data_IF_325740766344
#
_entry.id   IF_325740766344
#
_cell.length_a   1.000
_cell.length_b   1.000
_cell.length_c   1.000
_cell.angle_alpha   90.00
_cell.angle_beta   90.00
_cell.angle_gamma   90.00
#
_symmetry.space_group_name_H-M   'P 1'
#
loop_
_entity.id
_entity.type
_entity.pdbx_description
1 polymer ?
#
# COMPACT_ATOMS: atom_id res chain seq x y z
N UNK A 1 21.21 -43.93 -20.95
CA UNK A 1 19.27 -44.12 -21.41
C UNK A 1 18.48 -43.31 -20.34
N UNK A 2 17.93 -42.09 -20.60
CA UNK A 2 16.76 -41.69 -20.04
C UNK A 2 15.21 -42.68 -20.42
N UNK A 3 14.35 -42.58 -19.69
CA UNK A 3 12.98 -41.57 -20.24
C UNK A 3 12.30 -41.17 -18.54
N UNK A 4 11.58 -40.14 -18.30
CA UNK A 4 11.30 -38.87 -18.92
C UNK A 4 9.99 -39.00 -18.65
N UNK A 5 8.84 -38.39 -17.93
CA UNK A 5 7.41 -38.09 -18.54
C UNK A 5 6.42 -38.36 -17.03
N UNK A 6 6.05 -37.11 -16.38
CA UNK A 6 5.64 -36.30 -15.94
C UNK A 6 3.45 -36.62 -16.14
N UNK A 7 2.80 -36.65 -14.45
CA UNK A 7 2.21 -35.85 -14.56
C UNK A 7 0.94 -35.99 -13.57
N UNK A 8 0.38 -34.47 -12.64
CA UNK A 8 -0.83 -34.42 -12.44
C UNK A 8 -0.40 -34.32 -10.73
N UNK A 9 -0.36 -33.81 -9.97
CA UNK A 9 -1.87 -33.36 -9.49
C UNK A 9 -2.78 -34.15 -8.42
N UNK A 10 -2.97 -34.14 -7.30
CA UNK A 10 -3.55 -35.21 -6.88
C UNK A 10 -4.63 -34.11 -6.12
N UNK A 11 -5.70 -33.55 -5.67
CA UNK A 11 -6.01 -32.93 -4.86
C UNK A 11 -6.31 -33.06 -3.76
N UNK A 12 -6.32 -32.18 -2.56
CA UNK A 12 -6.31 -32.24 -1.36
C UNK A 12 -7.29 -32.71 -0.67
N UNK A 13 -7.65 -34.05 -0.52
CA UNK A 13 -8.34 -34.87 0.22
C UNK A 13 -9.01 -34.45 1.36
N UNK A 14 -10.24 -33.54 1.57
CA UNK A 14 -11.01 -33.35 2.51
C UNK A 14 -11.56 -34.21 3.49
N UNK A 15 -10.37 -34.71 4.13
CA UNK A 15 -11.08 -35.88 5.21
C UNK A 15 -11.68 -35.57 5.68
N UNK A 16 -12.92 -36.30 5.38
CA UNK A 16 -14.56 -36.55 6.03
C UNK A 16 -14.77 -37.26 6.55
N UNK A 17 -13.91 -38.09 8.03
CA UNK A 17 -14.15 -39.09 8.71
C UNK A 17 -15.81 -38.59 9.42
N UNK A 18 -16.83 -39.44 8.89
CA UNK A 18 -18.08 -39.44 9.36
C UNK A 18 -17.40 -40.78 10.25
N UNK A 19 -17.56 -40.52 11.37
CA UNK A 19 -17.50 -41.64 12.50
C UNK A 19 -18.63 -42.48 12.23
N UNK A 20 -18.95 -43.88 11.98
CA UNK A 20 -19.83 -44.73 11.82
C UNK A 20 -20.29 -45.12 13.15
N UNK A 21 -21.61 -44.09 13.74
CA UNK A 21 -22.42 -45.12 14.99
C UNK A 21 -23.66 -45.32 14.34
N UNK A 22 -23.41 -46.91 14.96
CA UNK A 22 -24.57 -47.59 14.53
C UNK A 22 -26.24 -46.80 15.48
N UNK A 23 -27.25 -46.58 15.19
CA UNK A 23 -28.12 -46.51 15.61
C UNK A 23 -29.58 -46.39 14.54
N UNK A 24 -29.52 -47.97 15.08
CA UNK A 24 -31.17 -48.17 14.54
C UNK A 24 -32.33 -46.94 14.73
N UNK A 25 -32.76 -46.97 13.54
CA UNK A 25 -34.49 -46.88 12.88
C UNK A 25 -34.60 -46.51 11.63
N UNK A 26 -36.02 -47.53 11.05
CA UNK A 26 -36.48 -47.88 9.92
C UNK A 26 -37.55 -46.72 10.16
N UNK A 27 -37.75 -46.10 9.33
CA UNK A 27 -38.69 -45.21 8.92
C UNK A 27 -38.68 -44.61 7.16
N UNK A 28 -39.41 -45.76 6.53
CA UNK A 28 -39.78 -45.45 4.71
C UNK A 28 -40.88 -44.14 5.00
N UNK A 29 -40.47 -42.61 4.72
CA UNK A 29 -41.25 -41.94 4.32
C UNK A 29 -40.70 -40.79 2.95
N UNK A 30 -41.15 -41.32 1.81
CA UNK A 30 -40.68 -41.00 0.69
C UNK A 30 -40.81 -39.68 0.00
N UNK A 31 -41.09 -38.68 0.91
CA UNK A 31 -41.48 -37.37 0.53
C UNK A 31 -40.19 -36.07 1.19
N UNK A 32 -38.96 -36.40 0.85
CA UNK A 32 -38.01 -35.27 1.58
C UNK A 32 -36.81 -35.21 0.56
N UNK A 33 -36.48 -36.08 -0.45
CA UNK A 33 -35.34 -35.53 -1.23
C UNK A 33 -35.31 -34.38 -2.24
N UNK A 34 -36.82 -33.94 -2.32
CA UNK A 34 -37.22 -32.39 -3.07
C UNK A 34 -36.58 -31.18 -2.01
N UNK A 35 -37.05 -31.80 -1.14
CA UNK A 35 -37.83 -30.22 0.41
C UNK A 35 -36.23 -29.91 0.52
N UNK A 36 -35.19 -31.41 0.81
CA UNK A 36 -34.33 -30.97 1.41
C UNK A 36 -32.67 -30.67 0.43
N UNK A 37 -33.40 -30.74 -1.05
CA UNK A 37 -32.53 -30.54 -1.72
C UNK A 37 -32.93 -28.76 -1.52
N UNK A 38 -34.21 -28.60 -1.83
CA UNK A 38 -34.75 -26.82 -1.99
C UNK A 38 -33.84 -25.87 -0.65
N UNK A 39 -34.33 -26.48 0.38
CA UNK A 39 -33.47 -26.07 1.83
C UNK A 39 -31.72 -25.64 1.49
N UNK A 40 -31.28 -26.68 1.20
CA UNK A 40 -29.79 -26.56 0.72
C UNK A 40 -29.59 -25.47 -0.31
N UNK A 41 -30.22 -25.31 -1.58
CA UNK A 41 -30.14 -24.36 -2.49
C UNK A 41 -30.36 -22.51 -1.88
N UNK A 42 -31.45 -22.79 -0.83
CA UNK A 42 -31.68 -21.35 -0.36
C UNK A 42 -30.61 -21.40 0.63
N UNK A 43 -30.16 -22.43 1.51
CA UNK A 43 -28.77 -21.81 2.11
C UNK A 43 -27.58 -21.28 1.60
N UNK A 44 -27.22 -21.93 0.51
CA UNK A 44 -26.26 -21.65 -0.63
C UNK A 44 -26.27 -20.45 -1.28
N UNK A 45 -27.62 -19.90 -1.39
CA UNK A 45 -27.99 -18.68 -2.07
C UNK A 45 -27.28 -17.89 -1.16
N UNK A 46 -27.97 -17.93 0.27
CA UNK A 46 -27.82 -17.15 0.96
C UNK A 46 -26.79 -16.55 1.93
N UNK A 47 -25.59 -17.80 1.40
CA UNK A 47 -24.01 -17.95 2.01
C UNK A 47 -24.00 -16.96 0.49
N UNK A 48 -23.80 -17.21 -0.79
CA UNK A 48 -23.39 -16.63 -1.97
C UNK A 48 -23.64 -14.71 -1.93
N UNK A 49 -24.64 -14.63 -1.04
CA UNK A 49 -25.10 -13.13 -0.83
C UNK A 49 -24.58 -11.98 0.21
N UNK A 50 -24.35 -13.25 1.37
CA UNK A 50 -23.18 -12.63 2.59
C UNK A 50 -22.05 -12.49 2.32
N UNK A 51 -21.62 -13.29 1.19
CA UNK A 51 -20.11 -12.96 0.56
C UNK A 51 -19.84 -12.29 -0.62
N UNK A 52 -21.09 -12.01 -1.30
CA UNK A 52 -21.08 -11.16 -2.21
C UNK A 52 -21.02 -9.53 -1.48
N UNK A 53 -22.28 -9.30 -0.50
CA UNK A 53 -21.58 -8.09 0.69
C UNK A 53 -20.49 -7.55 1.71
N UNK A 54 -20.01 -8.89 2.32
CA UNK A 54 -18.78 -8.84 2.85
C UNK A 54 -17.53 -9.23 2.69
N UNK A 55 -17.21 -9.82 1.28
CA UNK A 55 -15.75 -10.21 0.32
C UNK A 55 -15.55 -8.84 -0.38
N UNK A 56 -15.10 -7.72 0.13
CA UNK A 56 -14.27 -6.48 -0.43
C UNK A 56 -12.75 -7.68 -0.28
N UNK A 57 -12.45 -7.51 -1.88
CA UNK A 57 -10.90 -7.64 -2.20
C UNK A 57 -10.62 -7.05 -1.41
N UNK A 58 -9.61 -7.25 -0.11
CA UNK A 58 -8.59 -6.06 0.36
C UNK A 58 -7.31 -7.04 0.07
N UNK A 59 -7.14 -7.58 -1.17
CA UNK A 59 -5.68 -8.44 -1.21
C UNK A 59 -4.59 -6.97 -1.06
N UNK A 60 -3.62 -7.88 -1.11
CA UNK A 60 -2.67 -6.81 -0.65
C UNK A 60 -2.23 -6.38 -1.93
N UNK A 61 -2.60 -6.49 -3.77
CA UNK A 61 -1.98 -6.10 -4.55
C UNK A 61 -3.56 -4.70 -4.98
N UNK A 62 -4.30 -4.67 -4.11
CA UNK A 62 -5.49 -3.45 -4.52
C UNK A 62 -5.03 -2.62 -3.25
N UNK A 63 -3.86 -2.35 -3.34
CA UNK A 63 -3.85 -0.77 -3.20
C UNK A 63 -3.67 0.37 -3.97
N UNK A 64 -4.64 1.33 -4.04
CA UNK A 64 -4.97 2.15 -5.09
C UNK A 64 -3.32 2.86 -5.34
N UNK A 65 -3.06 2.77 -6.48
CA UNK A 65 -1.45 3.53 -7.03
C UNK A 65 -2.32 4.73 -7.03
N UNK A 66 -1.44 5.34 -5.79
CA UNK A 66 -1.31 7.21 -5.75
C UNK A 66 -0.76 7.39 -6.96
N UNK A 67 -1.95 8.73 -7.26
CA UNK A 67 -1.78 9.90 -8.20
C UNK A 67 -0.11 10.33 -7.81
N UNK A 68 0.55 10.11 -9.55
CA UNK A 68 2.28 10.50 -9.17
C UNK A 68 2.10 12.31 -8.47
N UNK A 69 1.62 13.01 -8.91
CA UNK A 69 1.53 14.15 -8.44
C UNK A 69 0.48 14.96 -7.32
N UNK A 70 0.44 13.71 -6.58
CA UNK A 70 -0.12 13.74 -5.16
C UNK A 70 0.81 14.01 -4.25
N UNK A 71 1.34 15.53 -4.31
CA UNK A 71 2.14 15.66 -3.47
C UNK A 71 1.85 16.18 -1.58
N UNK A 72 0.83 15.71 -1.68
CA UNK A 72 0.39 15.62 -0.03
C UNK A 72 0.48 14.34 0.61
N UNK A 73 0.31 13.76 -0.21
CA UNK A 73 0.86 12.07 -0.26
C UNK A 73 1.86 11.68 0.31
N UNK A 74 3.33 12.33 -0.30
CA UNK A 74 4.52 12.14 0.06
C UNK A 74 4.66 12.86 1.67
N UNK A 75 6.65 12.06 1.74
CA UNK A 75 6.74 11.87 3.32
C UNK A 75 7.44 13.84 2.68
N UNK A 76 6.99 13.79 3.83
CA UNK A 76 7.67 14.88 4.68
C UNK A 76 9.00 15.45 4.19
N UNK A 77 9.95 14.38 4.15
CA UNK A 77 11.33 14.24 4.25
C UNK A 77 11.69 14.51 2.59
N UNK A 78 11.02 13.98 1.20
CA UNK A 78 10.66 13.97 0.25
C UNK A 78 10.99 15.51 -0.21
N UNK A 79 9.64 16.38 0.72
CA UNK A 79 8.96 17.80 0.30
C UNK A 79 10.16 18.45 0.66
N UNK A 80 10.86 18.24 1.97
CA UNK A 80 11.74 19.10 2.15
C UNK A 80 13.16 19.16 1.58
N UNK A 81 13.29 17.92 0.94
CA UNK A 81 15.17 17.69 0.19
C UNK A 81 14.77 18.15 -1.59
N UNK A 82 13.53 18.57 -1.79
CA UNK A 82 12.80 19.00 -2.84
C UNK A 82 13.24 20.45 -3.02
N UNK A 83 12.56 20.98 -1.40
CA UNK A 83 12.99 22.56 -1.49
C UNK A 83 14.59 22.90 -1.15
N UNK A 84 15.01 21.73 -0.65
CA UNK A 84 16.57 22.65 -0.58
C UNK A 84 17.71 22.57 -1.75
N UNK A 85 17.10 20.98 -2.58
CA UNK A 85 17.90 20.93 -4.00
C UNK A 85 16.92 22.07 -5.11
N UNK A 86 16.36 22.62 -5.23
CA UNK A 86 15.62 23.70 -5.56
C UNK A 86 15.54 25.06 -5.07
N UNK A 87 16.28 25.54 -4.25
CA UNK A 87 15.86 26.50 -2.88
C UNK A 87 15.12 27.53 -3.43
N UNK A 88 13.53 26.25 -2.92
CA UNK A 88 12.77 27.87 -2.75
C UNK A 88 12.64 28.13 -1.69
N UNK A 89 12.24 29.59 -1.70
CA UNK A 89 11.94 30.54 -1.14
C UNK A 89 10.39 30.18 -0.27
N UNK A 90 10.87 29.23 0.39
CA UNK A 90 9.64 28.83 1.67
C UNK A 90 10.13 28.00 2.95
N UNK A 91 9.76 28.49 4.02
CA UNK A 91 10.48 28.20 5.41
C UNK A 91 10.18 26.41 5.44
N UNK A 92 11.19 25.65 6.06
CA UNK A 92 11.31 24.22 6.06
C UNK A 92 9.42 23.99 7.16
N UNK A 93 9.18 22.57 6.90
CA UNK A 93 8.62 22.12 7.87
C UNK A 93 9.09 21.95 9.32
N UNK A 94 10.75 21.04 9.44
CA UNK A 94 11.30 21.03 10.08
C UNK A 94 12.64 21.62 9.66
N UNK A 95 13.47 22.22 10.93
CA UNK A 95 14.35 23.03 10.51
C UNK A 95 15.57 22.18 11.91
N UNK A 96 17.22 22.26 11.68
CA UNK A 96 17.85 21.51 12.87
C UNK A 96 17.71 21.66 14.03
N UNK A 97 17.11 23.27 14.25
CA UNK A 97 16.99 23.48 15.44
C UNK A 97 15.59 23.14 16.10
N UNK A 98 14.32 22.56 14.71
CA UNK A 98 13.58 22.16 15.16
C UNK A 98 13.56 20.73 15.36
N UNK A 99 14.63 19.82 14.89
CA UNK A 99 14.84 18.83 15.30
C UNK A 99 15.59 18.74 17.09
N UNK A 100 16.21 19.55 17.35
CA UNK A 100 16.90 19.96 18.63
C UNK A 100 15.89 20.26 19.85
N UNK A 101 14.71 21.30 19.45
CA UNK A 101 13.43 21.19 20.29
C UNK A 101 12.77 20.42 20.11
N UNK A 102 12.65 19.23 19.54
CA UNK A 102 11.65 18.02 19.54
C UNK A 102 11.78 16.85 20.45
N UNK A 103 12.67 17.74 21.82
CA UNK A 103 12.87 16.81 22.73
C UNK A 103 11.60 17.46 24.11
N UNK A 104 11.46 16.75 24.56
CA UNK A 104 10.33 16.99 25.59
C UNK A 104 10.35 17.82 26.62
N UNK A 105 11.72 18.11 26.60
CA UNK A 105 12.27 19.98 27.30
C UNK A 105 11.93 21.05 26.08
N UNK A 106 12.43 21.23 25.30
CA UNK A 106 12.33 21.66 23.85
C UNK A 106 10.89 22.09 22.91
N UNK A 107 9.79 20.85 23.70
CA UNK A 107 8.94 21.33 22.98
C UNK A 107 8.08 22.03 24.22
N UNK A 108 8.31 22.57 25.65
CA UNK A 108 7.74 23.70 26.29
C UNK A 108 8.33 24.56 26.01
N UNK A 109 9.55 25.36 25.20
CA UNK A 109 10.10 26.57 25.12
C UNK A 109 8.96 27.29 24.21
N UNK A 110 9.49 28.98 24.52
CA UNK A 110 8.98 29.72 23.62
C UNK A 110 9.14 29.55 22.31
N UNK A 111 10.32 29.23 22.08
CA UNK A 111 10.96 28.88 20.68
C UNK A 111 10.24 27.93 19.84
N UNK A 112 10.05 26.98 20.52
CA UNK A 112 9.02 25.17 19.78
C UNK A 112 7.68 25.94 19.43
N UNK A 113 7.06 27.10 20.39
CA UNK A 113 5.71 27.81 20.15
C UNK A 113 5.69 28.38 19.52
N UNK A 114 6.13 29.73 19.08
CA UNK A 114 6.52 30.37 18.32
C UNK A 114 6.82 29.92 16.86
N UNK A 115 6.38 29.25 16.14
CA UNK A 115 6.52 28.26 15.03
C UNK A 115 6.24 29.45 13.71
N UNK A 116 8.08 29.82 13.41
CA UNK A 116 8.09 29.98 12.07
C UNK A 116 8.42 28.58 11.02
N UNK A 117 7.54 28.03 11.30
CA UNK A 117 7.66 26.80 10.56
C UNK A 117 6.12 26.75 9.26
N UNK A 118 6.80 26.23 8.31
CA UNK A 118 5.02 25.82 7.66
C UNK A 118 5.01 24.66 7.69
N UNK A 119 3.48 24.65 7.50
CA UNK A 119 2.62 23.09 7.58
C UNK A 119 2.75 22.40 6.04
N UNK A 120 3.14 20.65 6.72
CA UNK A 120 3.09 20.34 5.70
C UNK A 120 2.29 20.06 3.85
N UNK A 121 1.07 20.68 4.41
CA UNK A 121 0.19 21.17 2.94
C UNK A 121 0.61 22.22 2.79
N UNK A 122 0.91 23.09 3.26
CA UNK A 122 1.38 24.64 2.76
C UNK A 122 2.99 24.57 1.64
N UNK A 123 3.74 23.06 2.09
CA UNK A 123 5.54 23.03 2.05
C UNK A 123 4.65 22.28 0.72
N UNK A 124 3.69 21.15 0.67
CA UNK A 124 3.20 20.39 -0.77
C UNK A 124 2.85 21.28 -1.95
N UNK A 125 1.76 22.06 -1.42
CA UNK A 125 1.76 23.05 -2.44
C UNK A 125 2.82 24.24 -2.80
N UNK A 126 3.95 24.78 -2.52
CA UNK A 126 4.84 25.40 -2.70
C UNK A 126 5.38 24.26 -3.94
N UNK A 127 5.60 23.23 -3.25
CA UNK A 127 6.64 22.25 -4.51
C UNK A 127 5.82 21.98 -5.65
N UNK A 128 3.94 21.73 -5.85
CA UNK A 128 3.01 21.52 -6.74
C UNK A 128 3.43 22.80 -7.29
N UNK A 129 2.81 23.99 -6.67
CA UNK A 129 3.60 24.99 -7.54
C UNK A 129 4.71 25.28 -8.49
N UNK A 130 6.25 25.03 -7.93
CA UNK A 130 7.25 24.80 -8.40
C UNK A 130 7.20 23.96 -9.65
N UNK A 131 7.11 22.70 -9.30
CA UNK A 131 6.82 21.20 -10.49
C UNK A 131 6.40 21.84 -11.57
N UNK A 132 4.84 22.46 -11.20
CA UNK A 132 4.26 23.05 -12.77
C UNK A 132 4.96 23.96 -13.18
N UNK A 133 5.81 24.74 -13.30
CA UNK A 133 6.00 25.69 -13.58
C UNK A 133 7.64 25.08 -13.93
N UNK A 134 8.54 24.11 -13.74
CA UNK A 134 9.07 23.91 -14.63
C UNK A 134 9.23 23.18 -16.47
N UNK A 135 10.07 23.82 -16.55
CA UNK A 135 10.00 22.97 -18.11
C UNK A 135 11.38 22.36 -18.23
N UNK A 136 10.95 20.61 -18.74
CA UNK A 136 11.36 19.93 -19.33
C UNK A 136 11.28 19.68 -20.75
N UNK A 137 12.92 18.96 -21.11
CA UNK A 137 12.80 18.29 -22.64
C UNK A 137 12.99 16.75 -22.10
N UNK A 138 12.01 16.20 -22.71
CA UNK A 138 11.53 14.30 -23.01
C UNK A 138 13.23 13.45 -22.96
N UNK A 139 13.83 14.26 -23.74
CA UNK A 139 15.23 13.79 -24.22
C UNK A 139 16.35 13.60 -23.22
N UNK A 140 16.06 14.90 -22.86
CA UNK A 140 17.51 15.06 -21.31
C UNK A 140 16.73 14.16 -20.32
N UNK A 141 15.69 14.18 -19.86
CA UNK A 141 15.18 13.37 -18.56
C UNK A 141 14.90 12.37 -18.98
N UNK A 142 14.42 11.43 -20.10
CA UNK A 142 15.14 10.33 -20.41
C UNK A 142 16.48 9.50 -19.77
N UNK A 143 16.99 10.32 -20.81
CA UNK A 143 18.61 9.99 -20.96
C UNK A 143 19.37 9.64 -19.73
N UNK A 144 19.07 10.99 -18.80
CA UNK A 144 18.96 11.36 -16.94
C UNK A 144 18.74 10.47 -16.39
N UNK A 145 17.96 10.10 -16.38
CA UNK A 145 16.88 8.82 -15.56
C UNK A 145 17.80 7.42 -15.90
N UNK A 146 17.69 6.90 -16.90
CA UNK A 146 18.08 5.48 -17.01
C UNK A 146 19.89 5.83 -16.90
N UNK A 147 20.90 7.03 -17.20
CA UNK A 147 22.16 6.55 -16.55
C UNK A 147 22.01 6.68 -14.86
N UNK A 148 21.27 7.39 -14.27
CA UNK A 148 21.41 7.43 -12.83
C UNK A 148 21.05 6.27 -12.42
N UNK A 149 19.84 5.62 -12.82
CA UNK A 149 19.16 4.08 -12.42
C UNK A 149 19.96 3.04 -12.63
N UNK A 150 20.93 3.03 -13.46
CA UNK A 150 21.83 1.98 -14.26
C UNK A 150 23.21 2.32 -13.34
N UNK A 151 23.67 3.55 -12.58
CA UNK A 151 24.62 4.14 -12.30
C UNK A 151 24.63 4.10 -10.65
N UNK A 152 23.45 3.97 -9.78
CA UNK A 152 23.15 4.66 -8.50
C UNK A 152 24.11 3.89 -7.82
N UNK A 153 24.21 2.54 -7.86
CA UNK A 153 24.98 2.17 -6.66
C UNK A 153 26.63 2.22 -6.61
N UNK A 154 27.51 3.34 -7.99
CA UNK A 154 28.49 3.44 -8.34
C UNK A 154 28.99 5.10 -7.76
N UNK A 155 27.88 5.87 -7.22
CA UNK A 155 27.73 7.29 -6.73
C UNK A 155 28.01 7.46 -5.05
N UNK A 156 29.00 6.54 -4.86
CA UNK A 156 29.46 7.27 -3.44
C UNK A 156 29.90 8.87 -3.43
N UNK A 157 29.17 9.54 -3.16
CA UNK A 157 29.42 10.88 -2.99
C UNK A 157 28.83 11.77 -1.98
N UNK A 158 29.47 11.35 -0.45
CA UNK A 158 29.55 11.97 0.89
C UNK A 158 29.82 13.89 0.32
N UNK A 159 28.84 14.72 -0.45
CA UNK A 159 28.49 15.78 -0.65
C UNK A 159 27.83 16.73 0.55
N UNK A 160 28.66 17.43 1.12
CA UNK A 160 28.77 18.65 2.06
C UNK A 160 28.22 19.85 1.62
N UNK A 161 27.00 20.08 0.60
CA UNK A 161 26.91 21.52 0.05
C UNK A 161 26.30 22.50 1.57
N UNK A 162 27.15 23.89 1.50
CA UNK A 162 27.22 24.63 2.62
C UNK A 162 25.51 25.14 2.25
#
# INVERSE_FOLDING_TARGET
MPPRGSSKEAPSASESEAKNSSSHNNNNNPNSRASTKARNAAAQAAQAELLARHIHSNGPKEKTIADPLDFDSFPDEALRKYRDHYGLPVKSSLTTNGYLLASEIGKKTYSFKSRDRVTKPDLANAVKKHFSTQTVKESEIITNFIYKANNQDKAFKLNFKN
#
